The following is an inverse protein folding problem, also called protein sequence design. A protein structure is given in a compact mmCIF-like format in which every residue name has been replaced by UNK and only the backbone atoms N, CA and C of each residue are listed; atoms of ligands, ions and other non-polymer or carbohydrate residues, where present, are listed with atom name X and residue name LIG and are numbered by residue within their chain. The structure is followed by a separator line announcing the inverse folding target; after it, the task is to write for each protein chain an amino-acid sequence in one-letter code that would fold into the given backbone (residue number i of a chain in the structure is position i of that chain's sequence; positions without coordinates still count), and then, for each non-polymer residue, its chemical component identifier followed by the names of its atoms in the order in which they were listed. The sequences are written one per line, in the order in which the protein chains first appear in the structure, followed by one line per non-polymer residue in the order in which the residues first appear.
data_IF_036295348899
#
_entry.id   IF_036295348899
#
_cell.length_a   1.000
_cell.length_b   1.000
_cell.length_c   1.000
_cell.angle_alpha   90.00
_cell.angle_beta   90.00
_cell.angle_gamma   90.00
#
_symmetry.space_group_name_H-M   'P 1'
#
loop_
_entity.id
_entity.type
_entity.pdbx_description
1 polymer ?
#
# COMPACT_ATOMS: atom_id res chain seq x y z
N UNK A 1 -8.91 1.36 -1.92
CA UNK A 1 -7.51 2.04 -1.22
C UNK A 1 -6.71 0.82 -1.06
N UNK A 2 -5.75 0.30 -1.42
CA UNK A 2 -5.03 -0.99 -1.56
C UNK A 2 -3.72 -0.61 -0.53
N UNK A 3 -3.94 -0.57 0.54
CA UNK A 3 -2.41 -0.26 1.63
C UNK A 3 -1.83 -1.59 2.70
N UNK A 4 -2.20 -2.60 1.42
CA UNK A 4 -1.86 -3.97 2.04
C UNK A 4 -0.59 -4.26 1.21
N UNK A 5 0.33 -4.85 1.33
CA UNK A 5 1.26 -5.36 0.72
C UNK A 5 1.91 -6.75 1.26
N UNK A 6 2.28 -7.38 0.27
CA UNK A 6 2.92 -8.48 0.70
C UNK A 6 4.51 -8.77 0.02
N UNK A 7 5.49 -9.32 1.33
CA UNK A 7 6.41 -9.36 0.62
C UNK A 7 6.80 -11.18 0.86
N UNK A 8 7.64 -11.71 0.07
CA UNK A 8 8.31 -13.25 0.15
C UNK A 8 9.67 -13.54 0.91
N UNK A 9 9.42 -14.24 1.68
CA UNK A 9 10.80 -14.10 2.55
C UNK A 9 10.68 -14.55 3.95
N UNK A 10 11.83 -13.95 4.61
CA UNK A 10 11.88 -13.57 6.22
C UNK A 10 11.58 -12.33 6.28
N UNK A 11 11.31 -11.94 8.03
CA UNK A 11 11.18 -10.18 7.96
C UNK A 11 12.91 -9.86 8.10
N UNK A 12 13.94 -10.06 7.94
CA UNK A 12 15.33 -9.91 8.10
C UNK A 12 15.54 -9.94 6.61
N UNK A 13 15.09 -10.78 6.00
CA UNK A 13 15.30 -10.33 4.44
C UNK A 13 14.64 -9.26 3.75
N UNK A 14 13.35 -8.77 4.03
CA UNK A 14 12.61 -7.85 3.70
C UNK A 14 13.10 -6.68 3.75
N UNK A 15 13.38 -6.49 5.38
CA UNK A 15 13.38 -5.41 5.97
C UNK A 15 14.17 -3.89 5.21
N UNK A 16 15.53 -4.55 4.78
CA UNK A 16 16.28 -3.67 3.69
C UNK A 16 15.40 -3.07 2.53
N UNK A 17 14.47 -3.50 2.44
CA UNK A 17 13.19 -2.44 1.45
C UNK A 17 12.24 -1.97 1.71
N UNK A 18 11.96 -1.61 2.93
CA UNK A 18 11.40 -1.06 3.57
C UNK A 18 11.99 0.37 3.59
N UNK A 19 11.06 1.46 3.90
CA UNK A 19 11.47 3.18 3.83
C UNK A 19 12.02 3.33 5.49
N UNK A 20 13.25 3.95 5.16
CA UNK A 20 14.18 3.27 6.85
C UNK A 20 13.35 3.55 7.70
N UNK A 21 12.37 4.83 7.70
CA UNK A 21 11.60 5.56 8.84
C UNK A 21 10.56 3.88 9.51
N UNK A 22 10.72 2.85 8.73
CA UNK A 22 9.90 1.62 8.71
C UNK A 22 10.37 0.52 9.33
N UNK A 23 11.46 0.76 9.35
CA UNK A 23 12.77 -0.15 9.26
C UNK A 23 12.89 -0.63 10.94
N UNK A 24 12.87 0.26 12.01
CA UNK A 24 12.69 0.31 13.27
C UNK A 24 11.59 0.66 14.21
N UNK A 25 11.24 -0.41 14.67
CA UNK A 25 9.83 -0.40 15.61
C UNK A 25 9.98 0.79 16.34
N UNK A 26 8.91 1.25 16.45
CA UNK A 26 8.92 2.93 17.65
C UNK A 26 7.03 2.70 17.57
N UNK A 27 6.56 4.24 17.79
CA UNK A 27 5.54 4.26 18.46
C UNK A 27 4.08 4.37 17.47
N UNK A 28 4.55 4.63 16.07
CA UNK A 28 3.81 4.59 14.97
C UNK A 28 4.42 3.31 13.54
N UNK A 29 5.54 2.73 14.04
CA UNK A 29 5.43 1.21 13.26
C UNK A 29 5.59 0.22 14.01
N UNK A 30 4.94 -1.10 13.91
CA UNK A 30 5.16 -1.94 14.55
C UNK A 30 5.36 -3.62 13.98
N UNK A 31 6.75 -4.14 14.29
CA UNK A 31 6.91 -5.05 13.49
C UNK A 31 6.58 -6.71 14.55
N UNK A 32 5.78 -7.49 13.82
CA UNK A 32 5.36 -8.67 14.47
C UNK A 32 5.79 -9.58 13.68
N UNK A 33 6.59 -10.72 14.62
CA UNK A 33 7.27 -11.64 13.74
C UNK A 33 6.75 -13.08 14.78
N UNK A 34 6.26 -14.03 14.01
CA UNK A 34 5.32 -15.25 14.93
C UNK A 34 5.89 -16.32 13.73
N UNK A 35 6.19 -17.31 14.47
CA UNK A 35 6.20 -18.80 13.91
C UNK A 35 4.70 -19.11 13.31
N UNK A 36 3.52 -19.11 14.50
CA UNK A 36 2.42 -19.50 13.73
C UNK A 36 0.95 -18.06 14.25
N UNK A 37 0.61 -17.35 13.28
CA UNK A 37 -0.23 -16.47 13.36
C UNK A 37 -2.06 -17.07 14.09
N UNK A 38 -1.79 -16.47 14.95
CA UNK A 38 -3.18 -17.06 15.34
C UNK A 38 -4.66 -15.89 15.72
N UNK A 39 -5.75 -16.29 15.93
CA UNK A 39 -6.54 -15.53 16.07
C UNK A 39 -6.39 -14.40 16.82
N UNK A 40 -5.54 -14.53 18.15
CA UNK A 40 -5.56 -13.48 18.91
C UNK A 40 -4.76 -12.30 18.53
N UNK A 41 -3.53 -12.75 18.09
CA UNK A 41 -2.88 -12.17 16.93
C UNK A 41 -3.06 -11.29 15.88
N UNK A 42 -3.95 -11.68 15.57
CA UNK A 42 -4.93 -11.13 13.98
C UNK A 42 -5.59 -10.32 14.59
N UNK A 43 -6.32 -10.22 16.04
CA UNK A 43 -7.69 -9.63 16.28
C UNK A 43 -6.76 -8.12 17.05
N UNK A 44 -5.87 -8.94 17.87
CA UNK A 44 -4.85 -7.52 18.49
C UNK A 44 -4.49 -6.58 17.56
N UNK A 45 -3.82 -7.37 16.17
CA UNK A 45 -3.19 -6.44 15.17
C UNK A 45 -4.69 -5.58 14.37
N UNK A 46 -5.32 -6.11 14.20
CA UNK A 46 -7.13 -5.70 13.93
C UNK A 46 -7.27 -4.25 14.70
N UNK A 47 -6.89 -3.96 16.12
CA UNK A 47 -7.81 -3.48 16.58
C UNK A 47 -6.40 -2.29 16.62
N UNK A 48 -5.35 -2.54 16.40
CA UNK A 48 -4.35 -1.80 16.21
C UNK A 48 -4.49 -0.88 15.38
N UNK A 49 -4.42 -1.49 13.92
CA UNK A 49 -4.31 -0.94 12.69
C UNK A 49 -5.70 -0.09 12.93
N UNK A 50 -6.48 -0.43 13.71
CA UNK A 50 -7.86 1.03 13.14
C UNK A 50 -7.47 2.03 14.28
N UNK A 51 -6.32 2.07 15.27
CA UNK A 51 -5.90 3.80 15.76
C UNK A 51 -5.05 4.29 14.57
N UNK A 52 -5.27 5.71 14.56
CA UNK A 52 -5.35 6.49 14.06
C UNK A 52 -3.20 6.85 14.08
N UNK A 53 -2.07 7.14 13.36
CA UNK A 53 -0.84 7.69 13.62
C UNK A 53 -1.02 8.56 14.76
N UNK A 54 0.43 8.53 15.47
CA UNK A 54 0.35 9.73 16.83
C UNK A 54 1.34 10.48 16.12
N UNK A 55 2.31 10.58 15.70
CA UNK A 55 2.87 11.32 15.25
C UNK A 55 3.81 11.18 13.84
N UNK A 56 3.50 10.68 12.99
CA UNK A 56 2.96 10.14 11.23
C UNK A 56 1.73 10.77 10.79
N UNK A 57 1.84 10.94 9.13
CA UNK A 57 1.36 10.84 8.39
C UNK A 57 0.46 9.29 8.01
N UNK A 58 1.04 8.51 8.36
CA UNK A 58 0.69 6.96 8.53
C UNK A 58 1.27 6.34 9.37
N UNK A 59 0.97 4.71 9.68
CA UNK A 59 1.12 4.57 10.91
C UNK A 59 1.27 2.75 9.97
N UNK A 60 2.66 2.22 9.83
CA UNK A 60 3.36 0.71 9.62
C UNK A 60 2.80 -0.16 10.70
N UNK A 61 2.64 -1.64 9.86
CA UNK A 61 2.70 -2.61 10.47
C UNK A 61 2.82 -3.95 9.49
N UNK A 62 4.31 -4.60 10.56
CA UNK A 62 5.15 -5.72 9.63
C UNK A 62 4.48 -6.51 10.06
N UNK A 63 3.89 -8.16 9.67
CA UNK A 63 3.83 -9.01 10.06
C UNK A 63 4.04 -10.00 9.43
N UNK A 64 5.46 -10.65 10.04
CA UNK A 64 5.56 -12.23 9.62
C UNK A 64 5.57 -13.30 9.85
N UNK A 65 5.02 -14.19 9.47
CA UNK A 65 5.03 -15.79 10.05
C UNK A 65 5.01 -16.28 8.63
N UNK A 66 5.27 -17.76 9.74
CA UNK A 66 5.52 -18.77 8.55
C UNK A 66 4.16 -19.63 8.83
N UNK A 67 3.90 -19.46 9.18
CA UNK A 67 2.10 -20.40 9.09
C UNK A 67 1.09 -19.53 9.77
N UNK A 68 -0.27 -19.99 9.53
CA UNK A 68 -1.70 -18.84 10.02
C UNK A 68 -2.41 -20.16 10.19
N UNK A 69 -3.22 -19.44 11.05
CA UNK A 69 -4.80 -20.31 10.72
C UNK A 69 -5.59 -19.66 9.83
N UNK A 70 -6.43 -20.48 9.29
CA UNK A 70 -7.82 -20.06 8.82
C UNK A 70 -8.32 -18.95 9.30
N UNK A 71 -8.48 -19.28 10.46
CA UNK A 71 -9.65 -18.28 11.48
C UNK A 71 -8.66 -16.50 11.56
N UNK A 72 -7.49 -16.62 12.03
CA UNK A 72 -6.49 -15.73 12.08
C UNK A 72 -6.33 -14.79 10.38
N UNK A 73 -6.65 -15.69 9.26
CA UNK A 73 -6.42 -14.81 8.08
C UNK A 73 -7.79 -14.49 7.58
N UNK A 74 -8.79 -14.88 8.27
CA UNK A 74 -10.21 -14.68 7.93
C UNK A 74 -10.85 -13.20 8.58
N UNK A 75 -9.93 -12.84 10.11
CA UNK A 75 -10.00 -11.55 10.50
C UNK A 75 -9.25 -10.67 10.19
N UNK A 76 -8.39 -11.26 9.28
CA UNK A 76 -7.63 -10.01 9.10
C UNK A 76 -8.26 -9.51 7.65
N UNK A 77 -9.11 -10.12 6.78
CA UNK A 77 -9.88 -9.61 5.49
C UNK A 77 -10.34 -8.35 5.60
N UNK A 78 -11.23 -8.01 6.93
CA UNK A 78 -12.07 -7.04 6.96
C UNK A 78 -10.62 -5.42 6.76
N UNK A 79 -9.46 -5.81 7.84
CA UNK A 79 -8.47 -5.08 8.18
C UNK A 79 -7.84 -4.84 6.22
N UNK A 80 -7.75 -5.75 5.74
CA UNK A 80 -6.85 -5.98 4.32
C UNK A 80 -8.20 -5.40 3.16
N UNK A 81 -9.60 -5.28 3.46
CA UNK A 81 -9.91 -4.55 2.25
C UNK A 81 -10.18 -3.24 2.48
N UNK A 82 -10.39 -2.85 3.61
CA UNK A 82 -10.58 -1.26 4.22
C UNK A 82 -9.51 -1.06 5.44
N UNK A 83 -8.38 -0.61 5.26
CA UNK A 83 -7.37 -0.69 5.89
C UNK A 83 -7.60 1.22 6.49
N UNK A 84 -7.77 1.45 7.68
CA UNK A 84 -7.79 2.78 8.35
C UNK A 84 -7.25 3.53 7.58
N UNK A 85 -7.27 5.01 7.51
CA UNK A 85 -6.78 5.74 6.86
C UNK A 85 -5.46 5.94 7.75
N UNK A 86 -4.19 6.22 6.85
CA UNK A 86 -3.23 6.47 7.18
C UNK A 86 -2.64 5.26 7.86
N UNK A 87 -3.25 4.12 6.99
CA UNK A 87 -2.37 2.70 7.51
C UNK A 87 -1.83 1.75 6.61
N UNK A 88 -0.46 1.65 6.84
CA UNK A 88 0.30 0.61 5.44
C UNK A 88 -0.05 -0.75 6.47
N UNK A 89 0.34 -1.87 5.82
CA UNK A 89 0.36 -3.30 6.24
C UNK A 89 1.50 -3.99 5.07
N UNK A 90 2.06 -4.59 6.07
CA UNK A 90 3.57 -5.77 5.18
C UNK A 90 3.35 -6.94 5.90
N UNK A 91 2.66 -7.65 4.66
CA UNK A 91 2.41 -9.51 5.00
C UNK A 91 3.85 -9.67 4.96
N UNK A 92 4.54 -10.51 5.35
CA UNK A 92 5.96 -11.31 5.10
C UNK A 92 5.78 -12.46 5.22
N UNK A 93 5.78 -13.70 4.59
CA UNK A 93 5.35 -14.95 4.37
C UNK A 93 6.85 -15.66 3.41
N UNK A 94 7.40 -17.16 3.83
CA UNK A 94 8.20 -17.64 3.48
C UNK A 94 7.73 -17.97 2.05
N UNK A 95 6.50 -18.22 1.11
CA UNK A 95 6.22 -18.44 0.66
C UNK A 95 4.57 -18.50 0.45
N UNK A 96 4.16 -18.00 -0.96
CA UNK A 96 3.04 -17.84 -1.32
C UNK A 96 1.75 -18.55 -0.65
N UNK A 97 1.97 -19.85 -0.67
CA UNK A 97 0.86 -20.72 -0.27
C UNK A 97 0.40 -21.11 1.26
N UNK A 98 1.02 -19.90 2.01
CA UNK A 98 0.71 -19.67 3.52
C UNK A 98 -0.34 -19.15 3.69
N UNK A 99 -0.71 -17.99 2.42
CA UNK A 99 -1.96 -17.59 2.36
C UNK A 99 -3.24 -17.94 1.64
N UNK A 100 -4.52 -18.00 2.19
CA UNK A 100 -5.79 -17.92 1.58
C UNK A 100 -5.80 -17.46 0.26
N UNK A 101 -6.24 -18.03 -0.76
CA UNK A 101 -6.50 -17.25 -1.76
C UNK A 101 -7.06 -15.72 -1.52
N UNK A 102 -8.30 -15.46 -0.73
CA UNK A 102 -8.97 -14.94 -0.22
C UNK A 102 -7.98 -13.50 0.07
N UNK A 103 -7.07 -14.21 1.17
CA UNK A 103 -5.93 -12.89 1.57
C UNK A 103 -4.93 -12.75 0.51
N UNK A 104 -4.71 -13.26 -0.11
CA UNK A 104 -3.40 -13.21 -1.36
C UNK A 104 -3.75 -12.07 -2.10
N UNK A 105 -5.50 -12.47 -2.44
CA UNK A 105 -5.95 -11.29 -3.61
C UNK A 105 -6.27 -9.77 -3.49
N UNK A 106 -6.36 -9.86 -2.00
CA UNK A 106 -6.05 -8.43 -1.57
C UNK A 106 -5.10 -7.51 -1.17
N UNK A 107 -3.82 -8.36 -1.61
CA UNK A 107 -2.31 -8.18 -0.75
C UNK A 107 -1.96 -7.66 -2.75
N UNK A 108 -1.14 -6.64 -2.65
CA UNK A 108 -0.32 -6.58 -3.59
C UNK A 108 1.19 -7.24 -3.34
N UNK A 109 1.93 -8.00 -4.26
CA UNK A 109 3.11 -8.83 -4.23
C UNK A 109 4.55 -7.61 -4.13
N UNK A 110 4.89 -7.64 -2.98
CA UNK A 110 6.71 -6.17 -3.38
C UNK A 110 7.42 -7.59 -3.57
N UNK A 111 7.88 -8.02 -4.78
CA UNK A 111 8.99 -8.69 -4.58
C UNK A 111 10.06 -7.85 -4.98
N UNK A 112 11.44 -7.97 -4.28
CA UNK A 112 12.53 -7.77 -4.34
C UNK A 112 13.12 -7.44 -5.49
N UNK A 113 13.25 -8.10 -6.42
CA UNK A 113 13.60 -8.43 -8.01
C UNK A 113 12.82 -7.80 -9.17
N UNK A 114 11.68 -7.51 -8.66
CA UNK A 114 10.52 -7.75 -9.30
C UNK A 114 9.20 -6.16 -9.61
N UNK A 115 9.96 -4.88 -9.04
CA UNK A 115 9.15 -3.69 -8.98
C UNK A 115 8.59 -3.68 -10.16
N UNK A 116 9.09 -3.50 -11.19
CA UNK A 116 8.99 -3.16 -12.51
C UNK A 116 7.27 -3.83 -13.23
N UNK A 117 7.19 -5.37 -12.71
CA UNK A 117 5.75 -6.08 -12.72
C UNK A 117 4.58 -5.47 -12.01
N UNK A 118 4.85 -4.90 -11.10
CA UNK A 118 3.61 -4.74 -9.90
C UNK A 118 3.07 -3.49 -10.65
N UNK A 119 4.08 -2.33 -10.99
CA UNK A 119 3.02 -1.11 -11.71
C UNK A 119 2.11 -1.88 -12.39
N UNK A 120 0.56 -1.40 -12.14
CA UNK A 120 -0.37 -1.44 -13.00
C UNK A 120 -0.15 -0.51 -14.56
N UNK A 121 -0.52 -1.39 -15.26
CA UNK A 121 -0.35 -0.94 -16.88
C UNK A 121 -0.65 0.16 -17.17
N UNK A 122 -1.46 1.12 -16.79
CA UNK A 122 -1.97 2.22 -16.66
C UNK A 122 -0.89 3.11 -16.21
N UNK A 123 -0.68 2.79 -14.55
CA UNK A 123 0.27 3.64 -13.76
C UNK A 123 2.09 3.94 -14.56
N UNK A 124 2.24 2.14 -15.28
CA UNK A 124 3.36 2.07 -16.02
C UNK A 124 3.60 3.44 -17.82
N UNK A 125 2.94 3.30 -17.89
CA UNK A 125 1.96 4.08 -19.21
C UNK A 125 2.03 5.76 -18.72
N UNK A 126 1.59 6.36 -17.62
CA UNK A 126 1.12 7.49 -17.02
C UNK A 126 2.94 7.77 -16.59
N UNK A 127 3.69 7.06 -16.13
CA UNK A 127 4.96 7.32 -15.12
C UNK A 127 5.76 7.39 -16.90
N UNK A 128 5.49 6.82 -17.68
CA UNK A 128 6.24 6.89 -18.94
C UNK A 128 6.31 8.26 -19.72
N UNK A 129 5.10 9.24 -20.08
CA UNK A 129 4.59 10.05 -20.56
C UNK A 129 5.16 11.31 -19.94
N UNK A 130 5.30 12.51 -20.86
CA UNK A 130 6.10 14.01 -20.14
C UNK A 130 4.64 14.32 -19.73
N UNK A 131 4.81 15.26 -18.68
CA UNK A 131 3.92 16.29 -18.13
C UNK A 131 2.40 16.65 -18.70
N UNK A 132 3.00 17.07 -19.89
CA UNK A 132 1.97 17.70 -20.94
C UNK A 132 0.64 16.22 -21.28
N UNK A 133 1.57 15.51 -21.31
CA UNK A 133 0.74 14.04 -21.60
C UNK A 133 -0.12 13.73 -20.85
N UNK A 134 0.75 13.51 -19.42
CA UNK A 134 -0.27 13.32 -18.18
C UNK A 134 -1.52 14.79 -18.04
N UNK A 135 -1.03 15.61 -18.03
CA UNK A 135 -2.32 16.40 -17.69
C UNK A 135 -3.49 16.37 -18.78
N UNK A 136 -2.73 15.86 -20.07
CA UNK A 136 -3.94 15.53 -21.11
C UNK A 136 -4.80 14.34 -20.51
N UNK A 137 -4.18 13.28 -20.36
CA UNK A 137 -4.68 12.02 -19.78
C UNK A 137 -5.77 12.23 -18.75
N UNK A 138 -5.30 13.22 -17.70
CA UNK A 138 -6.14 13.04 -16.74
C UNK A 138 -7.40 13.97 -16.45
N UNK A 139 -7.31 15.09 -17.43
CA UNK A 139 -8.47 15.65 -18.73
C UNK A 139 -9.23 14.75 -19.16
N UNK A 140 -8.69 14.05 -19.64
CA UNK A 140 -9.89 12.64 -20.71
C UNK A 140 -10.20 12.09 -19.58
N UNK A 141 -9.23 11.11 -18.69
CA UNK A 141 -10.02 9.99 -17.80
C UNK A 141 -10.75 10.88 -16.29
N UNK A 142 -10.95 12.19 -16.70
CA UNK A 142 -11.50 12.82 -15.31
C UNK A 142 -12.99 13.05 -16.46
N UNK A 143 -13.40 13.46 -17.46
CA UNK A 143 -14.40 13.94 -18.32
C UNK A 143 -15.19 12.45 -18.76
N UNK A 144 -14.27 11.05 -18.42
CA UNK A 144 -14.94 10.11 -18.91
C UNK A 144 -14.97 9.36 -17.37
N UNK A 145 -15.04 9.70 -16.44
CA UNK A 145 -15.20 9.33 -15.02
C UNK A 145 -14.58 7.51 -15.03
N UNK A 146 -13.46 7.63 -15.57
CA UNK A 146 -12.38 6.67 -15.33
C UNK A 146 -12.07 6.61 -13.87
N UNK A 147 -13.16 6.22 -12.78
CA UNK A 147 -12.52 6.02 -11.72
C UNK A 147 -11.36 4.78 -11.13
N UNK A 148 -11.49 3.47 -12.27
CA UNK A 148 -10.62 2.23 -12.37
C UNK A 148 -8.89 2.72 -12.42
N UNK A 149 -8.75 3.63 -14.11
CA UNK A 149 -7.52 4.13 -14.71
C UNK A 149 -7.04 5.13 -13.52
N UNK A 150 -8.16 6.31 -12.28
CA UNK A 150 -7.59 6.92 -11.61
C UNK A 150 -6.50 5.95 -10.20
N UNK A 151 -7.57 5.11 -10.21
CA UNK A 151 -7.05 4.12 -9.00
C UNK A 151 -6.07 3.86 -9.20
N UNK A 152 -5.99 3.03 -10.63
CA UNK A 152 -4.89 2.41 -11.18
C UNK A 152 -3.48 3.36 -11.01
N UNK A 153 -3.76 4.33 -11.85
CA UNK A 153 -2.68 5.59 -11.55
C UNK A 153 -2.01 5.91 -10.09
N UNK A 154 -3.04 6.12 -9.35
CA UNK A 154 -2.43 6.44 -7.93
C UNK A 154 -1.60 5.08 -7.09
N UNK A 155 -1.80 3.98 -7.28
CA UNK A 155 -1.39 2.46 -7.00
C UNK A 155 0.05 2.87 -7.37
N UNK A 156 0.19 2.68 -8.97
CA UNK A 156 1.14 2.67 -9.25
C UNK A 156 2.08 3.78 -9.18
N UNK A 157 1.55 5.23 -8.70
CA UNK A 157 2.30 6.22 -7.99
C UNK A 157 2.92 5.84 -6.90
N UNK A 158 2.01 4.78 -5.89
CA UNK A 158 2.30 4.35 -4.37
C UNK A 158 3.84 3.38 -4.91
N UNK A 159 3.50 2.99 -5.34
CA UNK A 159 4.69 1.51 -5.22
C UNK A 159 5.82 2.56 -6.30
N UNK A 160 5.64 3.47 -7.38
CA UNK A 160 6.58 4.28 -7.81
C UNK A 160 7.26 4.79 -7.13
N UNK A 161 7.18 5.56 -5.60
CA UNK A 161 7.63 6.26 -4.41
C UNK A 161 8.09 5.83 -3.70
N UNK A 162 7.73 4.50 -3.54
CA UNK A 162 7.94 3.42 -2.38
C UNK A 162 9.14 3.01 -2.82
N UNK A 163 9.60 2.32 -4.04
CA UNK A 163 10.13 1.90 -4.98
C UNK A 163 12.11 2.78 -5.16
N UNK A 164 11.49 3.96 -5.69
CA UNK A 164 12.48 5.50 -5.95
C UNK A 164 12.64 5.48 -4.45
N UNK A 165 12.55 5.47 -3.42
CA UNK A 165 12.43 5.55 -1.85
C UNK A 165 12.13 7.64 -1.68
N UNK A 166 11.13 7.75 -2.89
CA UNK A 166 10.83 9.18 -2.89
C UNK A 166 9.87 9.65 -1.85
N UNK A 167 10.45 9.70 -0.72
CA UNK A 167 9.29 10.15 0.80
C UNK A 167 8.34 11.43 0.12
N UNK A 168 9.12 12.60 -0.82
CA UNK A 168 8.31 13.51 -1.16
C UNK A 168 6.91 12.99 -1.83
N UNK A 169 7.30 12.28 -2.54
CA UNK A 169 6.23 11.95 -4.33
C UNK A 169 4.79 10.86 -3.12
N UNK A 170 5.58 10.17 -2.19
CA UNK A 170 4.90 9.28 -1.13
C UNK A 170 3.80 9.56 -0.28
N UNK A 171 4.46 11.22 0.28
CA UNK A 171 3.57 11.87 1.00
C UNK A 171 2.62 12.31 -0.12
N UNK A 172 2.68 13.20 -1.09
CA UNK A 172 1.74 13.45 -1.81
C UNK A 172 0.90 12.47 -2.41
N UNK A 173 1.23 11.35 -2.74
CA UNK A 173 0.63 10.60 -3.02
C UNK A 173 -0.66 9.78 -1.91
N UNK A 174 -0.04 9.80 -0.97
CA UNK A 174 -0.73 9.65 0.14
C UNK A 174 -1.83 10.42 0.59
N UNK A 175 -1.82 12.37 0.64
CA UNK A 175 -2.35 13.16 0.93
C UNK A 175 -3.52 12.92 -0.48
N UNK A 176 -3.27 12.99 -2.00
CA UNK A 176 -4.16 12.62 -2.65
C UNK A 176 -5.08 11.99 -2.73
N UNK A 177 -4.64 10.66 -2.23
CA UNK A 177 -5.92 9.34 -1.67
C UNK A 177 -6.40 9.53 -1.27
N UNK A 178 -6.14 10.51 0.36
CA UNK A 178 -7.29 10.77 1.66
C UNK A 178 -8.03 11.97 1.25
N UNK A 179 -7.89 12.67 0.34
CA UNK A 179 -8.64 13.93 -0.40
C UNK A 179 -9.47 12.88 -1.44
N UNK A 180 -9.26 11.93 -2.26
CA UNK A 180 -9.65 11.57 -3.74
C UNK A 180 -11.37 10.61 -3.08
N UNK A 181 -11.30 10.29 -2.00
CA UNK A 181 -12.01 9.46 -1.40
C UNK A 181 -12.90 10.59 -0.46
N UNK A 182 -12.94 11.89 -0.85
CA UNK A 182 -13.45 12.39 0.27
C UNK A 182 -15.04 13.14 -0.92
N UNK A 183 -16.07 13.41 -0.14
CA UNK A 183 -17.34 14.27 -1.27
C UNK A 183 -16.62 15.24 -1.57
N UNK A 184 -16.62 15.49 -2.94
CA UNK A 184 -16.58 17.41 -2.94
C UNK A 184 -15.51 17.74 -3.55
N UNK A 185 -14.40 16.87 -3.15
CA UNK A 185 -13.03 16.85 -3.92
C UNK A 185 -12.84 17.13 -5.46
N UNK A 186 -11.81 18.17 -5.75
CA UNK A 186 -11.49 18.25 -7.01
C UNK A 186 -10.16 17.23 -7.67
N UNK A 187 -10.79 15.89 -7.61
CA UNK A 187 -10.24 15.16 -8.02
C UNK A 187 -8.58 14.92 -8.94
N UNK A 188 -9.38 16.20 -10.31
CA UNK A 188 -8.60 16.81 -11.20
C UNK A 188 -7.58 17.64 -10.88
N UNK A 189 -7.59 18.98 -9.93
CA UNK A 189 -6.74 19.42 -8.93
C UNK A 189 -5.42 18.14 -8.44
N UNK A 190 -6.17 17.48 -7.79
CA UNK A 190 -5.09 16.68 -6.97
C UNK A 190 -4.75 15.84 -7.92
N UNK A 191 -4.80 15.39 -8.78
CA UNK A 191 -4.04 14.33 -10.03
C UNK A 191 -3.11 15.17 -10.46
N UNK A 192 -3.49 16.43 -11.10
CA UNK A 192 -2.39 17.35 -11.72
C UNK A 192 -1.84 17.72 -10.98
N UNK A 193 -1.71 17.97 -9.73
CA UNK A 193 -0.84 19.18 -8.64
C UNK A 193 0.31 17.57 -8.68
N UNK A 194 -0.28 16.02 -8.23
CA UNK A 194 0.61 15.20 -7.93
C UNK A 194 1.49 14.83 -9.58
N UNK A 195 0.86 15.08 -10.19
CA UNK A 195 1.49 14.53 -11.64
C UNK A 195 2.43 15.12 -12.01
N UNK A 196 2.89 16.56 -11.65
CA UNK A 196 4.12 17.57 -11.63
C UNK A 196 5.34 16.99 -10.56
N UNK A 197 5.09 16.49 -9.35
CA UNK A 197 5.59 15.89 -8.28
C UNK A 197 6.47 14.78 -8.88
N UNK A 198 6.42 14.25 -10.08
CA UNK A 198 6.64 13.01 -10.93
C UNK A 198 7.93 13.11 -12.04
#
# INVERSE_FOLDING_TARGET
MRQAFLCIGTLTDVLPFFPEDDRVPGTDVQHMSVDRLGIDEARTLRRESSLRPFNRSYRTFVIAFTSATGEAQNALLKTLEEPAEGTQLYVVVPREDVLLATVRSRLVLLDGAAVDTLVPREAATFLARTPAERLADIAEKIKEKDFAWMESVLTGLEIHAHTERNHELMREVLFVREYFAAPGSSKKMLLEQLSLSI
#
